data_IF_243961826118
#
_entry.id   IF_243961826118
#
_cell.length_a   1.000
_cell.length_b   1.000
_cell.length_c   1.000
_cell.angle_alpha   90.00
_cell.angle_beta   90.00
_cell.angle_gamma   90.00
#
_symmetry.space_group_name_H-M   'P 1'
#
loop_
_entity.id
_entity.type
_entity.pdbx_description
1 polymer ?
2 water ?
#
# COMPACT_ATOMS: atom_id res chain seq x y z
N UNK A 1 -26.67 0.24 5.91
CA UNK A 1 -27.20 -1.10 6.27
C UNK A 1 -26.07 -2.11 6.34
N UNK A 2 -26.40 -3.40 6.28
CA UNK A 2 -25.40 -4.49 6.35
C UNK A 2 -24.99 -4.98 4.96
N UNK A 3 -24.14 -5.98 4.90
CA UNK A 3 -23.60 -6.51 3.65
C UNK A 3 -24.09 -7.91 3.31
N UNK A 4 -24.14 -8.23 2.01
CA UNK A 4 -24.50 -9.59 1.62
C UNK A 4 -23.36 -10.47 2.12
N UNK A 5 -23.60 -11.75 2.12
CA UNK A 5 -22.59 -12.75 2.53
C UNK A 5 -21.44 -12.79 1.49
N UNK A 6 -20.23 -12.95 1.98
CA UNK A 6 -19.09 -13.14 1.07
C UNK A 6 -19.33 -14.39 0.24
N UNK A 7 -18.85 -14.39 -0.96
CA UNK A 7 -18.99 -15.51 -1.94
C UNK A 7 -17.70 -16.31 -2.02
N UNK A 8 -17.61 -17.40 -1.27
CA UNK A 8 -16.33 -18.16 -1.30
C UNK A 8 -16.07 -18.82 -2.66
N UNK A 9 -17.14 -19.30 -3.30
CA UNK A 9 -16.92 -19.93 -4.63
C UNK A 9 -16.41 -18.89 -5.61
N UNK A 10 -16.94 -17.68 -5.53
CA UNK A 10 -16.47 -16.56 -6.40
C UNK A 10 -14.98 -16.27 -6.08
N UNK A 11 -14.64 -16.20 -4.78
CA UNK A 11 -13.22 -15.97 -4.43
C UNK A 11 -12.35 -17.09 -4.97
N UNK A 12 -12.80 -18.33 -4.86
CA UNK A 12 -11.96 -19.48 -5.36
C UNK A 12 -11.72 -19.28 -6.87
N UNK A 13 -12.77 -18.89 -7.58
CA UNK A 13 -12.61 -18.71 -9.05
C UNK A 13 -11.65 -17.60 -9.36
N UNK A 14 -11.69 -16.52 -8.56
CA UNK A 14 -10.73 -15.43 -8.83
C UNK A 14 -9.31 -15.88 -8.68
N UNK A 15 -8.99 -16.60 -7.59
CA UNK A 15 -7.65 -17.09 -7.33
C UNK A 15 -7.20 -18.02 -8.49
N UNK A 16 -8.08 -18.89 -8.91
CA UNK A 16 -7.78 -19.86 -9.94
C UNK A 16 -7.45 -19.15 -11.26
N UNK A 17 -8.20 -18.14 -11.52
CA UNK A 17 -8.01 -17.34 -12.72
C UNK A 17 -6.69 -16.66 -12.65
N UNK A 18 -6.33 -16.05 -11.52
CA UNK A 18 -5.05 -15.35 -11.36
C UNK A 18 -3.90 -16.35 -11.61
N UNK A 19 -3.97 -17.57 -11.16
CA UNK A 19 -2.93 -18.55 -11.42
C UNK A 19 -2.79 -18.81 -12.95
N UNK A 20 -3.93 -18.93 -13.61
CA UNK A 20 -3.94 -19.19 -15.05
C UNK A 20 -3.30 -17.98 -15.81
N UNK A 21 -3.32 -16.82 -15.22
CA UNK A 21 -2.78 -15.61 -15.84
C UNK A 21 -1.32 -15.32 -15.48
N UNK A 22 -0.69 -16.21 -14.67
CA UNK A 22 0.70 -16.01 -14.39
C UNK A 22 1.10 -15.84 -12.94
N UNK A 23 0.18 -15.71 -12.03
CA UNK A 23 0.58 -15.64 -10.60
C UNK A 23 0.95 -17.03 -10.11
N UNK A 24 2.15 -17.15 -9.50
CA UNK A 24 2.54 -18.46 -8.97
C UNK A 24 1.57 -18.86 -7.87
N UNK A 25 1.13 -17.93 -7.07
CA UNK A 25 0.25 -18.16 -5.95
C UNK A 25 -0.63 -16.94 -5.67
N UNK A 26 -1.76 -17.25 -5.05
CA UNK A 26 -2.72 -16.15 -4.72
C UNK A 26 -3.50 -16.63 -3.51
N UNK A 27 -3.92 -15.67 -2.69
CA UNK A 27 -4.67 -16.01 -1.48
C UNK A 27 -5.48 -14.77 -1.02
N UNK A 28 -6.47 -15.09 -0.19
CA UNK A 28 -7.34 -14.04 0.31
C UNK A 28 -7.88 -14.47 1.68
N UNK A 29 -8.00 -13.46 2.54
CA UNK A 29 -8.57 -13.67 3.87
C UNK A 29 -9.65 -12.60 4.07
N UNK A 30 -10.81 -13.02 4.47
CA UNK A 30 -11.92 -12.07 4.80
C UNK A 30 -12.21 -12.24 6.29
N UNK A 31 -12.21 -11.11 7.01
CA UNK A 31 -12.62 -11.06 8.41
C UNK A 31 -14.03 -10.41 8.37
N UNK A 32 -15.06 -11.28 8.44
CA UNK A 32 -16.46 -10.83 8.32
C UNK A 32 -17.08 -10.75 9.70
N UNK A 33 -16.84 -9.67 10.41
CA UNK A 33 -17.40 -9.50 11.75
C UNK A 33 -17.21 -10.70 12.65
N UNK A 34 -16.00 -11.23 12.71
CA UNK A 34 -15.72 -12.34 13.57
C UNK A 34 -15.79 -13.74 12.94
N UNK A 35 -16.18 -13.86 11.70
CA UNK A 35 -16.24 -15.18 10.99
C UNK A 35 -15.17 -15.03 9.89
N UNK A 36 -14.25 -15.99 9.86
CA UNK A 36 -13.15 -15.91 8.91
C UNK A 36 -13.43 -16.72 7.63
N UNK A 37 -12.99 -16.18 6.54
CA UNK A 37 -13.02 -16.91 5.20
C UNK A 37 -11.56 -16.89 4.77
N UNK A 38 -11.03 -18.01 4.37
CA UNK A 38 -9.58 -18.03 3.96
C UNK A 38 -9.43 -19.04 2.84
N UNK A 39 -8.80 -18.59 1.76
CA UNK A 39 -8.58 -19.45 0.62
C UNK A 39 -7.19 -19.07 0.04
N UNK A 40 -6.57 -20.09 -0.50
CA UNK A 40 -5.26 -19.89 -1.16
C UNK A 40 -5.15 -20.96 -2.28
N UNK A 41 -4.31 -20.61 -3.25
CA UNK A 41 -4.03 -21.60 -4.32
C UNK A 41 -2.64 -21.29 -4.86
N UNK A 42 -1.93 -22.35 -5.21
CA UNK A 42 -0.62 -22.14 -5.81
C UNK A 42 0.52 -22.14 -4.84
N UNK A 43 1.67 -21.64 -5.34
CA UNK A 43 2.91 -21.74 -4.58
C UNK A 43 3.49 -20.45 -4.03
N UNK A 44 4.09 -20.57 -2.88
CA UNK A 44 4.81 -19.49 -2.21
C UNK A 44 6.22 -19.39 -2.84
N UNK A 45 6.78 -20.55 -3.17
CA UNK A 45 8.18 -20.61 -3.69
C UNK A 45 8.08 -21.56 -4.89
N UNK A 46 8.15 -21.04 -6.07
CA UNK A 46 7.90 -21.81 -7.31
C UNK A 46 9.06 -22.71 -7.59
N UNK A 47 10.15 -22.66 -6.88
CA UNK A 47 11.27 -23.50 -7.09
C UNK A 47 11.26 -24.71 -6.15
N UNK A 48 11.02 -24.54 -4.86
CA UNK A 48 10.90 -25.64 -3.92
C UNK A 48 9.50 -26.26 -4.03
N UNK A 49 8.53 -25.52 -4.49
CA UNK A 49 7.13 -26.00 -4.63
C UNK A 49 6.34 -25.83 -3.35
N UNK A 50 6.72 -25.15 -2.34
CA UNK A 50 5.94 -24.91 -1.07
C UNK A 50 4.67 -24.13 -1.38
N UNK A 51 3.55 -24.64 -0.92
CA UNK A 51 2.24 -24.06 -1.20
C UNK A 51 2.11 -22.73 -0.42
N UNK A 52 1.47 -21.79 -1.08
CA UNK A 52 1.19 -20.50 -0.39
C UNK A 52 0.03 -20.73 0.58
N UNK A 53 0.03 -19.97 1.68
CA UNK A 53 -1.08 -20.09 2.65
C UNK A 53 -1.43 -18.67 3.12
N UNK A 54 -2.59 -18.52 3.69
CA UNK A 54 -3.01 -17.20 4.17
C UNK A 54 -2.19 -16.69 5.34
N UNK A 55 -1.35 -17.49 5.93
CA UNK A 55 -0.51 -17.02 7.06
C UNK A 55 0.89 -16.54 6.62
N UNK A 56 1.20 -16.69 5.32
CA UNK A 56 2.49 -16.29 4.82
C UNK A 56 2.66 -14.77 4.86
N UNK A 57 3.79 -14.34 5.31
CA UNK A 57 4.12 -12.88 5.32
C UNK A 57 4.48 -12.47 3.89
N UNK A 58 4.31 -11.16 3.62
CA UNK A 58 4.65 -10.67 2.28
C UNK A 58 4.91 -9.19 2.32
N UNK A 59 5.39 -8.64 1.23
CA UNK A 59 5.65 -7.20 1.07
C UNK A 59 4.38 -6.52 0.58
N UNK A 60 3.87 -5.60 1.40
CA UNK A 60 2.57 -4.95 1.09
C UNK A 60 2.73 -3.75 0.15
N UNK A 61 3.94 -3.39 -0.22
CA UNK A 61 4.14 -2.30 -1.18
C UNK A 61 3.42 -1.02 -0.77
N UNK A 62 2.72 -0.41 -1.68
CA UNK A 62 2.06 0.89 -1.44
C UNK A 62 1.02 0.96 -0.34
N UNK A 63 0.62 -0.17 0.26
CA UNK A 63 -0.31 -0.15 1.44
C UNK A 63 0.40 0.59 2.56
N UNK A 64 1.75 0.62 2.50
CA UNK A 64 2.56 1.34 3.49
C UNK A 64 2.10 2.80 3.61
N UNK A 65 1.64 3.38 2.51
CA UNK A 65 1.19 4.80 2.53
C UNK A 65 0.15 5.02 3.61
N UNK A 66 -0.74 4.05 3.83
CA UNK A 66 -1.80 4.24 4.86
C UNK A 66 -1.14 4.28 6.24
N UNK A 67 -0.08 3.45 6.41
CA UNK A 67 0.61 3.43 7.70
C UNK A 67 1.24 4.80 7.91
N UNK A 68 1.93 5.33 6.89
CA UNK A 68 2.55 6.66 7.01
C UNK A 68 1.50 7.72 7.31
N UNK A 69 0.37 7.68 6.63
CA UNK A 69 -0.72 8.66 6.81
C UNK A 69 -1.19 8.61 8.24
N UNK A 70 -1.38 7.42 8.81
CA UNK A 70 -1.87 7.32 10.21
C UNK A 70 -0.90 8.03 11.12
N UNK A 71 0.39 7.77 10.99
CA UNK A 71 1.36 8.45 11.87
C UNK A 71 1.21 9.96 11.73
N UNK A 72 1.21 10.49 10.54
CA UNK A 72 1.05 11.96 10.32
C UNK A 72 -0.24 12.48 10.92
N UNK A 73 -1.32 11.78 10.77
CA UNK A 73 -2.64 12.25 11.31
C UNK A 73 -2.60 12.24 12.85
N UNK A 74 -1.89 11.30 13.46
CA UNK A 74 -1.74 11.31 14.92
C UNK A 74 -0.91 12.53 15.31
N UNK A 75 0.10 12.89 14.52
CA UNK A 75 0.90 14.10 14.79
C UNK A 75 0.01 15.32 14.72
N UNK A 76 -0.99 15.36 13.85
CA UNK A 76 -1.98 16.45 13.77
C UNK A 76 -2.80 16.46 15.07
N UNK A 77 -3.24 15.31 15.52
CA UNK A 77 -3.98 15.17 16.79
C UNK A 77 -3.15 15.75 17.96
N UNK A 78 -1.88 15.52 17.95
CA UNK A 78 -0.98 15.98 19.05
C UNK A 78 -0.57 17.41 18.93
N UNK A 79 -0.99 18.13 17.87
CA UNK A 79 -0.62 19.53 17.64
C UNK A 79 0.70 19.81 17.11
N UNK A 80 1.39 18.81 16.54
CA UNK A 80 2.74 18.93 16.01
C UNK A 80 2.80 19.24 14.54
N UNK A 81 1.65 19.06 13.89
CA UNK A 81 1.60 19.25 12.40
C UNK A 81 0.30 19.88 12.06
N UNK A 82 0.34 20.73 11.05
CA UNK A 82 -0.88 21.35 10.51
C UNK A 82 -0.95 20.90 9.02
N UNK A 83 -2.06 20.30 8.64
CA UNK A 83 -2.20 19.78 7.28
C UNK A 83 -2.10 20.86 6.20
N UNK A 84 -2.50 22.09 6.55
CA UNK A 84 -2.49 23.20 5.59
C UNK A 84 -1.28 24.06 5.61
N UNK A 85 -0.30 23.72 6.48
CA UNK A 85 0.95 24.45 6.46
C UNK A 85 1.79 23.92 5.27
N UNK A 86 2.68 24.76 4.79
CA UNK A 86 3.60 24.39 3.72
C UNK A 86 4.56 23.31 4.18
N UNK A 87 4.93 22.38 3.25
CA UNK A 87 5.95 21.38 3.54
C UNK A 87 7.25 22.11 3.96
N UNK A 88 7.56 23.16 3.22
CA UNK A 88 8.79 23.94 3.44
C UNK A 88 8.81 24.60 4.83
N UNK A 89 7.68 24.71 5.44
CA UNK A 89 7.65 25.26 6.85
C UNK A 89 8.38 24.34 7.82
N UNK A 90 8.22 23.02 7.57
CA UNK A 90 8.84 21.98 8.39
C UNK A 90 10.18 21.47 7.89
N UNK A 91 10.38 21.54 6.58
CA UNK A 91 11.57 21.05 5.92
C UNK A 91 12.07 22.19 5.04
N UNK A 92 12.72 23.19 5.65
CA UNK A 92 13.16 24.37 4.92
C UNK A 92 14.01 24.07 3.70
N UNK A 93 13.62 24.68 2.61
CA UNK A 93 14.27 24.62 1.30
C UNK A 93 14.12 23.27 0.58
N UNK A 94 13.20 22.41 1.05
CA UNK A 94 13.07 21.12 0.36
C UNK A 94 12.44 21.21 -1.01
N UNK A 95 11.29 21.87 -1.11
CA UNK A 95 10.54 21.93 -2.39
C UNK A 95 10.71 23.30 -3.00
N UNK A 96 10.58 23.34 -4.34
CA UNK A 96 10.76 24.64 -5.06
C UNK A 96 9.62 25.60 -4.85
N UNK A 97 8.48 25.16 -4.34
CA UNK A 97 7.30 26.01 -4.17
C UNK A 97 6.83 25.94 -2.73
N UNK A 98 6.78 27.08 -2.08
CA UNK A 98 6.33 27.15 -0.71
C UNK A 98 4.84 26.88 -0.60
N UNK A 99 4.08 26.92 -1.69
CA UNK A 99 2.65 26.71 -1.63
C UNK A 99 2.25 25.26 -1.51
N UNK A 100 3.21 24.36 -1.70
CA UNK A 100 2.84 22.92 -1.59
C UNK A 100 2.67 22.56 -0.10
N UNK A 101 1.47 22.11 0.21
CA UNK A 101 1.15 21.83 1.60
C UNK A 101 1.19 20.34 1.93
N UNK A 102 1.20 20.08 3.24
CA UNK A 102 1.22 18.67 3.71
C UNK A 102 -0.03 17.94 3.20
N UNK A 103 -1.18 18.57 3.22
CA UNK A 103 -2.46 18.00 2.76
C UNK A 103 -2.35 17.59 1.26
N UNK A 104 -1.75 18.45 0.47
CA UNK A 104 -1.54 18.17 -0.98
C UNK A 104 -0.61 16.97 -1.15
N UNK A 105 0.46 16.85 -0.40
CA UNK A 105 1.38 15.73 -0.49
C UNK A 105 0.62 14.46 -0.09
N UNK A 106 -0.18 14.46 0.93
CA UNK A 106 -0.87 13.27 1.41
C UNK A 106 -1.94 12.73 0.46
N UNK A 107 -2.47 13.61 -0.38
CA UNK A 107 -3.55 13.28 -1.31
C UNK A 107 -3.08 13.21 -2.77
N UNK A 108 -1.77 13.26 -3.00
CA UNK A 108 -1.18 13.22 -4.31
C UNK A 108 -1.65 14.37 -5.22
N UNK A 109 -1.75 15.55 -4.62
CA UNK A 109 -2.13 16.76 -5.33
C UNK A 109 -1.00 17.78 -5.33
N UNK A 110 0.22 17.37 -5.04
CA UNK A 110 1.36 18.26 -4.98
C UNK A 110 1.99 18.63 -6.30
N UNK A 111 1.80 17.79 -7.32
CA UNK A 111 2.45 18.01 -8.63
C UNK A 111 3.84 17.42 -8.64
N UNK A 112 4.36 16.81 -7.54
CA UNK A 112 5.71 16.27 -7.56
C UNK A 112 5.84 15.05 -8.53
N UNK A 113 6.82 15.16 -9.38
CA UNK A 113 7.04 14.05 -10.38
C UNK A 113 7.42 12.77 -9.64
N UNK A 114 6.96 11.66 -10.19
CA UNK A 114 7.24 10.35 -9.56
C UNK A 114 8.55 9.81 -10.08
N UNK A 115 9.57 9.80 -9.28
CA UNK A 115 10.90 9.29 -9.70
C UNK A 115 10.87 7.83 -10.14
N UNK A 116 9.88 7.04 -9.71
CA UNK A 116 9.84 5.62 -10.14
C UNK A 116 9.60 5.50 -11.62
N UNK A 117 8.99 6.48 -12.28
CA UNK A 117 8.86 6.43 -13.76
C UNK A 117 10.26 6.42 -14.38
N UNK A 118 11.28 6.98 -13.79
CA UNK A 118 12.64 7.01 -14.32
C UNK A 118 13.31 5.68 -13.93
N UNK A 119 13.17 5.28 -12.71
CA UNK A 119 13.82 4.08 -12.20
C UNK A 119 13.39 2.80 -12.89
N UNK A 120 12.08 2.65 -13.11
CA UNK A 120 11.53 1.40 -13.62
C UNK A 120 10.98 1.50 -15.04
N UNK A 121 11.58 2.24 -15.87
CA UNK A 121 11.18 2.38 -17.31
C UNK A 121 11.29 0.96 -17.89
N UNK A 122 12.30 0.22 -17.51
CA UNK A 122 12.47 -1.18 -17.90
C UNK A 122 12.37 -1.91 -16.56
N UNK A 123 11.41 -2.80 -16.46
CA UNK A 123 11.10 -3.51 -15.23
C UNK A 123 12.25 -4.28 -14.57
N UNK A 124 12.70 -5.30 -15.28
CA UNK A 124 13.77 -6.14 -14.67
C UNK A 124 15.07 -5.37 -14.51
N UNK A 125 15.56 -4.70 -15.50
CA UNK A 125 16.82 -3.93 -15.37
C UNK A 125 16.71 -2.92 -14.23
N UNK A 126 15.56 -2.26 -14.11
CA UNK A 126 15.33 -1.23 -13.05
C UNK A 126 15.40 -1.93 -11.69
N UNK A 127 14.79 -3.11 -11.55
CA UNK A 127 14.84 -3.86 -10.33
C UNK A 127 16.31 -4.20 -9.97
N UNK A 128 17.04 -4.73 -10.94
CA UNK A 128 18.45 -5.16 -10.68
C UNK A 128 19.25 -3.94 -10.30
N UNK A 129 18.96 -2.78 -10.83
CA UNK A 129 19.73 -1.55 -10.47
C UNK A 129 19.47 -1.07 -9.02
N UNK A 130 18.28 -1.22 -8.46
CA UNK A 130 18.03 -0.69 -7.16
C UNK A 130 17.90 -1.66 -6.03
N UNK A 131 17.75 -2.96 -6.34
CA UNK A 131 17.46 -3.94 -5.33
C UNK A 131 18.38 -3.97 -4.14
N UNK A 132 19.66 -3.73 -4.39
CA UNK A 132 20.69 -3.78 -3.32
C UNK A 132 21.21 -2.37 -2.97
N UNK A 133 20.50 -1.35 -3.32
CA UNK A 133 20.93 0.02 -3.01
C UNK A 133 20.22 0.55 -1.79
N UNK A 134 20.88 1.49 -1.15
CA UNK A 134 20.30 2.20 0.00
C UNK A 134 20.28 3.68 -0.35
N UNK A 135 19.11 4.30 -0.28
CA UNK A 135 18.95 5.71 -0.60
C UNK A 135 18.55 6.46 0.69
N UNK A 136 18.93 7.73 0.76
CA UNK A 136 18.36 8.58 1.85
C UNK A 136 17.05 9.15 1.27
N UNK A 137 16.16 9.69 2.08
CA UNK A 137 14.96 10.32 1.59
C UNK A 137 15.36 11.46 0.61
N UNK A 138 16.39 12.19 0.98
CA UNK A 138 16.84 13.33 0.11
C UNK A 138 17.21 12.85 -1.26
N UNK A 139 17.90 11.72 -1.40
CA UNK A 139 18.30 11.18 -2.70
C UNK A 139 17.06 11.05 -3.61
N UNK A 140 15.98 10.50 -3.05
CA UNK A 140 14.77 10.27 -3.89
C UNK A 140 14.10 11.55 -4.26
N UNK A 141 14.05 12.47 -3.27
CA UNK A 141 13.43 13.78 -3.58
C UNK A 141 14.22 14.50 -4.64
N UNK A 142 15.52 14.46 -4.59
CA UNK A 142 16.37 15.07 -5.59
C UNK A 142 16.09 14.48 -6.98
N UNK A 143 15.88 13.21 -7.05
CA UNK A 143 15.55 12.52 -8.34
C UNK A 143 14.27 13.10 -8.90
N UNK A 144 13.27 13.30 -8.05
CA UNK A 144 11.99 13.86 -8.46
C UNK A 144 12.15 15.28 -9.00
N UNK A 145 12.92 16.07 -8.23
CA UNK A 145 13.15 17.49 -8.50
C UNK A 145 13.99 17.76 -9.75
N UNK A 146 14.62 16.82 -10.36
CA UNK A 146 15.32 16.98 -11.65
C UNK A 146 14.22 17.28 -12.72
N UNK A 147 12.97 16.98 -12.47
CA UNK A 147 11.84 17.19 -13.39
C UNK A 147 10.98 18.36 -12.84
N UNK A 148 10.24 18.98 -13.73
CA UNK A 148 9.37 20.11 -13.13
C UNK A 148 8.18 19.49 -12.45
N UNK A 149 7.39 20.26 -11.78
CA UNK A 149 6.16 19.74 -11.18
C UNK A 149 5.22 19.51 -12.37
N UNK A 150 4.25 18.71 -12.19
CA UNK A 150 3.32 18.36 -13.27
C UNK A 150 2.04 19.16 -13.27
N UNK A 151 1.78 19.90 -12.20
CA UNK A 151 0.54 20.68 -12.07
C UNK A 151 0.79 21.70 -10.91
N UNK A 152 -0.12 22.68 -10.92
CA UNK A 152 -0.07 23.69 -9.82
C UNK A 152 -0.41 22.97 -8.52
N UNK A 153 0.04 23.50 -7.40
CA UNK A 153 -0.24 22.93 -6.10
C UNK A 153 -1.71 22.74 -5.85
N UNK A 154 -2.10 21.52 -5.54
CA UNK A 154 -3.44 21.10 -5.22
C UNK A 154 -4.41 20.96 -6.40
N UNK A 155 -3.92 21.25 -7.60
CA UNK A 155 -4.83 21.26 -8.76
C UNK A 155 -5.44 19.99 -9.21
N UNK A 156 -4.70 18.88 -9.03
CA UNK A 156 -5.24 17.58 -9.53
C UNK A 156 -4.51 16.41 -8.92
N UNK A 157 -5.22 15.29 -9.05
CA UNK A 157 -4.57 14.05 -8.50
C UNK A 157 -3.56 13.50 -9.50
N UNK A 158 -2.38 13.16 -9.02
CA UNK A 158 -1.34 12.53 -9.86
C UNK A 158 -0.58 11.61 -8.91
N UNK A 159 -0.78 10.32 -9.02
CA UNK A 159 -0.09 9.42 -8.04
C UNK A 159 1.40 9.55 -8.15
N UNK A 160 2.09 9.76 -7.01
CA UNK A 160 3.53 9.90 -7.02
C UNK A 160 4.13 9.37 -5.76
N UNK A 161 5.03 8.45 -5.86
CA UNK A 161 5.71 7.88 -4.68
C UNK A 161 6.45 8.98 -3.92
N UNK A 162 6.88 9.99 -4.66
CA UNK A 162 7.65 11.09 -4.00
C UNK A 162 6.87 11.68 -2.82
N UNK A 163 5.56 11.76 -2.94
CA UNK A 163 4.75 12.36 -1.88
C UNK A 163 4.95 11.65 -0.57
N UNK A 164 5.05 10.29 -0.60
CA UNK A 164 5.19 9.52 0.64
C UNK A 164 6.63 9.36 1.04
N UNK A 165 7.57 9.73 0.20
CA UNK A 165 8.98 9.81 0.62
C UNK A 165 8.99 11.11 1.48
N UNK A 166 8.38 12.20 0.94
CA UNK A 166 8.27 13.43 1.73
C UNK A 166 7.63 13.15 3.10
N UNK A 167 6.59 12.30 3.14
CA UNK A 167 5.89 12.01 4.37
C UNK A 167 6.85 11.37 5.36
N UNK A 168 7.74 10.45 4.91
CA UNK A 168 8.70 9.82 5.77
C UNK A 168 9.63 10.86 6.39
N UNK A 169 10.09 11.79 5.56
CA UNK A 169 11.00 12.86 6.00
C UNK A 169 10.31 13.68 7.03
N UNK A 170 9.06 14.06 6.85
CA UNK A 170 8.34 14.87 7.82
C UNK A 170 8.24 14.16 9.18
N UNK A 171 7.84 12.89 9.14
CA UNK A 171 7.69 12.10 10.36
C UNK A 171 9.01 12.16 11.10
N UNK A 172 10.13 11.89 10.44
CA UNK A 172 11.43 11.84 11.13
C UNK A 172 11.88 13.19 11.66
N UNK A 173 11.56 14.22 10.89
CA UNK A 173 11.97 15.60 11.35
C UNK A 173 11.12 15.99 12.50
N UNK A 174 9.85 15.75 12.56
CA UNK A 174 9.03 16.25 13.67
C UNK A 174 9.18 15.45 14.92
N UNK A 175 9.45 14.16 14.79
CA UNK A 175 9.50 13.29 15.97
C UNK A 175 10.90 13.09 16.50
N UNK A 176 11.91 13.22 15.68
CA UNK A 176 13.31 12.99 16.02
C UNK A 176 13.59 11.47 16.05
N UNK A 177 12.67 10.64 15.51
CA UNK A 177 12.85 9.20 15.51
C UNK A 177 12.75 8.67 14.07
N UNK A 178 13.25 7.45 13.87
CA UNK A 178 13.12 6.82 12.53
C UNK A 178 11.65 6.42 12.34
N UNK A 179 11.22 6.34 11.08
CA UNK A 179 9.85 5.92 10.81
C UNK A 179 9.58 4.54 11.38
N UNK A 180 10.61 3.68 11.45
CA UNK A 180 10.38 2.34 12.01
C UNK A 180 9.88 2.43 13.45
N UNK A 181 10.52 3.34 14.20
CA UNK A 181 10.14 3.54 15.61
C UNK A 181 8.72 4.01 15.73
N UNK A 182 8.36 5.01 14.89
CA UNK A 182 7.02 5.57 14.89
C UNK A 182 5.95 4.58 14.50
N UNK A 183 6.22 3.75 13.47
CA UNK A 183 5.24 2.73 13.10
C UNK A 183 5.02 1.78 14.26
N UNK A 184 6.15 1.35 14.82
CA UNK A 184 6.07 0.37 15.94
C UNK A 184 5.30 0.89 17.10
N UNK A 185 5.62 2.06 17.62
CA UNK A 185 4.98 2.65 18.80
C UNK A 185 3.55 3.02 18.59
N UNK A 186 3.21 3.56 17.42
CA UNK A 186 1.91 4.10 17.14
C UNK A 186 0.89 3.16 16.56
N UNK A 187 1.40 2.10 15.89
CA UNK A 187 0.51 1.20 15.21
C UNK A 187 0.83 -0.27 15.51
N UNK A 188 2.01 -0.74 15.24
CA UNK A 188 2.28 -2.21 15.40
C UNK A 188 2.05 -2.70 16.82
N UNK A 189 2.62 -2.01 17.74
CA UNK A 189 2.43 -2.46 19.18
C UNK A 189 1.03 -2.34 19.67
N UNK A 190 0.37 -1.16 19.60
CA UNK A 190 -0.98 -1.02 20.10
C UNK A 190 -1.97 -1.98 19.50
N UNK A 191 -1.83 -2.33 18.21
CA UNK A 191 -2.73 -3.24 17.55
C UNK A 191 -2.27 -4.70 17.67
N UNK A 192 -1.14 -4.94 18.27
CA UNK A 192 -0.56 -6.28 18.37
C UNK A 192 -0.38 -6.93 17.00
N UNK A 193 0.18 -6.19 16.04
CA UNK A 193 0.41 -6.72 14.67
C UNK A 193 1.73 -7.50 14.68
N UNK A 194 1.66 -8.75 15.05
CA UNK A 194 2.87 -9.56 15.21
C UNK A 194 3.51 -10.04 13.92
N UNK A 195 2.88 -9.87 12.81
CA UNK A 195 3.41 -10.28 11.51
C UNK A 195 3.85 -9.02 10.68
N UNK A 196 3.82 -7.89 11.35
CA UNK A 196 4.13 -6.61 10.60
C UNK A 196 5.46 -6.05 10.96
N UNK A 197 6.21 -5.66 9.97
CA UNK A 197 7.57 -5.18 10.20
C UNK A 197 7.93 -4.08 9.17
N UNK A 198 8.93 -3.31 9.66
CA UNK A 198 9.57 -2.27 8.80
C UNK A 198 11.07 -2.45 9.13
N UNK A 199 11.78 -3.12 8.22
CA UNK A 199 13.17 -3.53 8.52
C UNK A 199 14.16 -2.86 7.58
N UNK A 200 13.70 -1.95 6.77
CA UNK A 200 14.61 -1.25 5.83
C UNK A 200 15.91 -0.84 6.48
N UNK A 201 17.06 -1.08 5.85
CA UNK A 201 17.29 -1.63 4.54
C UNK A 201 17.62 -3.12 4.51
N UNK A 202 17.16 -3.83 5.50
CA UNK A 202 17.39 -5.30 5.51
C UNK A 202 16.57 -5.88 4.34
N UNK A 203 17.17 -6.89 3.71
CA UNK A 203 16.59 -7.56 2.56
C UNK A 203 15.82 -8.83 2.88
N UNK A 204 15.89 -9.33 4.09
CA UNK A 204 15.22 -10.56 4.49
C UNK A 204 13.82 -10.26 5.03
N UNK A 205 12.91 -11.16 4.65
CA UNK A 205 11.54 -11.09 5.23
C UNK A 205 11.55 -12.10 6.40
N UNK A 206 11.33 -11.58 7.60
CA UNK A 206 11.35 -12.46 8.78
C UNK A 206 10.25 -13.50 8.74
N UNK A 207 10.58 -14.70 9.17
CA UNK A 207 9.62 -15.80 9.26
C UNK A 207 9.15 -16.39 7.89
N UNK A 208 8.11 -17.17 7.98
CA UNK A 208 7.56 -17.86 6.82
C UNK A 208 6.84 -16.84 5.89
N UNK A 209 7.31 -16.81 4.64
CA UNK A 209 6.82 -15.81 3.71
C UNK A 209 6.60 -16.35 2.29
N UNK A 210 5.83 -15.61 1.56
CA UNK A 210 5.63 -15.96 0.15
C UNK A 210 6.80 -15.23 -0.56
N UNK A 211 7.38 -15.92 -1.55
CA UNK A 211 8.43 -15.27 -2.37
C UNK A 211 7.68 -14.45 -3.43
N UNK A 212 8.29 -13.44 -3.95
CA UNK A 212 7.69 -12.54 -4.95
C UNK A 212 8.37 -12.85 -6.29
N UNK A 213 7.59 -12.86 -7.34
CA UNK A 213 8.12 -13.14 -8.70
C UNK A 213 7.75 -12.01 -9.64
N UNK A 214 8.81 -11.34 -10.09
CA UNK A 214 8.66 -10.21 -10.99
C UNK A 214 8.44 -10.68 -12.42
N UNK A 215 7.39 -10.28 -13.05
CA UNK A 215 7.15 -10.70 -14.47
C UNK A 215 7.94 -9.75 -15.35
N UNK A 216 8.69 -10.27 -16.31
CA UNK A 216 9.49 -9.38 -17.21
C UNK A 216 8.51 -8.69 -18.18
N UNK A 217 9.04 -7.59 -18.80
CA UNK A 217 8.21 -6.84 -19.74
C UNK A 217 7.89 -7.63 -21.02
N UNK A 218 8.80 -8.47 -21.44
CA UNK A 218 8.57 -9.24 -22.67
C UNK A 218 7.70 -10.44 -22.45
N UNK A 219 6.71 -10.64 -23.32
CA UNK A 219 5.78 -11.77 -23.18
C UNK A 219 6.53 -13.08 -23.23
N UNK A 220 6.15 -14.03 -22.40
CA UNK A 220 6.78 -15.33 -22.36
C UNK A 220 8.06 -15.37 -21.60
N UNK A 221 8.55 -14.25 -21.03
CA UNK A 221 9.85 -14.27 -20.32
C UNK A 221 9.77 -15.02 -18.97
N UNK A 222 10.93 -15.52 -18.56
CA UNK A 222 11.06 -16.25 -17.29
C UNK A 222 10.91 -15.30 -16.10
N UNK A 223 10.25 -15.77 -15.06
CA UNK A 223 10.06 -14.93 -13.85
C UNK A 223 11.39 -14.77 -13.10
N UNK A 224 11.53 -13.60 -12.46
CA UNK A 224 12.68 -13.25 -11.67
C UNK A 224 12.25 -13.25 -10.21
N UNK A 225 13.04 -13.93 -9.39
CA UNK A 225 12.72 -13.91 -7.93
C UNK A 225 13.14 -12.51 -7.44
N UNK A 226 12.12 -11.79 -6.97
CA UNK A 226 12.36 -10.44 -6.46
C UNK A 226 12.14 -10.33 -4.98
N UNK A 227 12.07 -11.41 -4.27
CA UNK A 227 11.77 -11.47 -2.86
C UNK A 227 12.65 -10.55 -1.97
N UNK A 228 13.95 -10.74 -2.08
CA UNK A 228 14.88 -10.06 -1.15
C UNK A 228 15.54 -8.87 -1.78
N UNK A 229 15.13 -7.72 -1.24
CA UNK A 229 15.59 -6.41 -1.72
C UNK A 229 15.46 -5.40 -0.56
N UNK A 230 16.13 -4.26 -0.70
CA UNK A 230 16.09 -3.27 0.39
C UNK A 230 14.77 -2.51 0.40
N UNK A 231 14.12 -2.39 -0.75
CA UNK A 231 12.91 -1.58 -0.92
C UNK A 231 13.29 -0.13 -0.55
N UNK A 232 14.58 0.18 -0.64
CA UNK A 232 15.05 1.55 -0.27
C UNK A 232 14.50 2.65 -1.20
N UNK A 233 14.11 2.25 -2.42
CA UNK A 233 13.53 3.19 -3.35
C UNK A 233 12.16 3.68 -2.93
N UNK A 234 11.50 2.92 -1.99
CA UNK A 234 10.15 3.29 -1.56
C UNK A 234 10.07 3.72 -0.11
N UNK A 235 10.71 3.01 0.81
CA UNK A 235 10.73 3.35 2.25
C UNK A 235 9.33 3.61 2.77
N UNK A 236 9.03 4.83 3.25
CA UNK A 236 7.74 5.21 3.78
C UNK A 236 6.57 5.21 2.79
N UNK A 237 6.91 4.99 1.49
CA UNK A 237 5.89 4.85 0.43
C UNK A 237 5.65 3.35 0.15
N UNK A 238 6.46 2.45 0.68
CA UNK A 238 6.21 1.05 0.27
C UNK A 238 6.96 -0.09 0.92
N UNK A 239 7.67 0.07 2.03
CA UNK A 239 8.49 -1.01 2.57
C UNK A 239 7.96 -1.84 3.73
N UNK A 240 6.70 -1.68 4.12
CA UNK A 240 6.14 -2.53 5.21
C UNK A 240 5.95 -4.00 4.71
N UNK A 241 6.18 -4.88 5.66
CA UNK A 241 5.96 -6.33 5.51
C UNK A 241 4.77 -6.65 6.46
N UNK A 242 3.83 -7.45 6.01
CA UNK A 242 2.70 -7.81 6.91
C UNK A 242 2.13 -9.14 6.47
N UNK A 243 0.90 -9.40 6.92
CA UNK A 243 0.15 -10.61 6.64
C UNK A 243 -1.32 -10.25 6.43
N UNK A 244 -2.09 -11.19 5.87
CA UNK A 244 -3.53 -10.91 5.64
C UNK A 244 -4.22 -10.57 6.98
N UNK A 245 -3.91 -11.30 8.03
CA UNK A 245 -4.54 -11.03 9.32
C UNK A 245 -4.23 -9.65 9.84
N UNK A 246 -2.95 -9.27 9.77
CA UNK A 246 -2.58 -7.94 10.30
C UNK A 246 -3.16 -6.77 9.45
N UNK A 247 -3.15 -6.94 8.13
CA UNK A 247 -3.75 -5.81 7.35
C UNK A 247 -5.25 -5.75 7.62
N UNK A 248 -5.92 -6.91 7.82
CA UNK A 248 -7.37 -6.90 8.11
C UNK A 248 -7.54 -6.18 9.46
N UNK A 249 -6.69 -6.46 10.40
CA UNK A 249 -6.77 -5.82 11.75
C UNK A 249 -6.56 -4.32 11.57
N UNK A 250 -5.49 -3.96 10.90
CA UNK A 250 -5.18 -2.54 10.70
C UNK A 250 -6.30 -1.73 10.07
N UNK A 251 -6.82 -2.21 8.92
CA UNK A 251 -7.90 -1.41 8.24
C UNK A 251 -9.19 -1.43 9.06
N UNK A 252 -9.47 -2.55 9.74
CA UNK A 252 -10.70 -2.56 10.55
C UNK A 252 -10.54 -1.53 11.72
N UNK A 253 -9.37 -1.47 12.29
CA UNK A 253 -9.10 -0.54 13.43
C UNK A 253 -9.18 0.89 12.91
N UNK A 254 -8.62 1.16 11.72
CA UNK A 254 -8.61 2.50 11.13
C UNK A 254 -10.08 2.97 10.92
N UNK A 255 -10.86 2.16 10.19
CA UNK A 255 -12.23 2.55 9.85
C UNK A 255 -13.14 2.58 11.09
N UNK A 256 -12.88 1.83 12.08
CA UNK A 256 -13.77 1.82 13.27
C UNK A 256 -13.43 2.92 14.23
N UNK A 257 -12.40 3.73 13.93
CA UNK A 257 -12.02 4.87 14.76
C UNK A 257 -11.02 4.65 15.79
N UNK A 258 -10.20 3.62 15.82
CA UNK A 258 -9.24 3.37 16.89
C UNK A 258 -7.88 4.01 16.73
N UNK A 259 -7.54 4.56 15.57
CA UNK A 259 -6.19 5.00 15.35
C UNK A 259 -5.99 6.51 15.38
N UNK A 260 -7.02 7.29 15.51
CA UNK A 260 -6.85 8.77 15.53
C UNK A 260 -8.21 9.31 15.95
N UNK A 261 -8.22 10.65 16.15
CA UNK A 261 -9.47 11.32 16.51
C UNK A 261 -10.48 11.25 15.39
N UNK A 262 -11.76 11.43 15.69
CA UNK A 262 -12.78 11.41 14.66
C UNK A 262 -12.56 12.53 13.66
N UNK A 263 -12.06 13.69 14.10
CA UNK A 263 -11.83 14.82 13.18
C UNK A 263 -10.77 14.47 12.10
N UNK A 264 -9.68 13.85 12.52
CA UNK A 264 -8.61 13.51 11.54
C UNK A 264 -9.09 12.34 10.66
N UNK A 265 -9.88 11.40 11.19
CA UNK A 265 -10.37 10.31 10.30
C UNK A 265 -11.27 10.89 9.19
N UNK A 266 -12.07 11.91 9.55
CA UNK A 266 -12.91 12.59 8.56
C UNK A 266 -12.03 13.30 7.53
N UNK A 267 -10.94 13.90 7.91
CA UNK A 267 -10.00 14.56 7.01
C UNK A 267 -9.39 13.50 6.05
N UNK A 268 -9.10 12.34 6.60
CA UNK A 268 -8.51 11.26 5.83
C UNK A 268 -9.43 10.78 4.74
N UNK A 269 -10.75 10.97 4.94
CA UNK A 269 -11.76 10.54 4.00
C UNK A 269 -12.27 11.65 3.15
N UNK A 270 -11.55 12.73 3.01
CA UNK A 270 -12.00 13.81 2.10
C UNK A 270 -11.50 13.39 0.69
N UNK A 271 -12.37 12.84 -0.12
CA UNK A 271 -12.03 12.30 -1.40
C UNK A 271 -11.74 13.26 -2.54
N UNK A 272 -10.67 12.97 -3.20
CA UNK A 272 -10.28 13.66 -4.43
C UNK A 272 -10.66 12.59 -5.50
N UNK A 273 -11.27 13.00 -6.57
CA UNK A 273 -11.61 12.00 -7.61
C UNK A 273 -10.38 11.50 -8.29
N UNK A 274 -10.31 10.16 -8.53
CA UNK A 274 -9.19 9.48 -9.20
C UNK A 274 -9.71 9.11 -10.62
N UNK A 275 -10.86 8.55 -10.64
CA UNK A 275 -11.57 8.11 -11.89
C UNK A 275 -13.00 7.93 -11.45
N UNK A 276 -13.86 7.44 -12.38
CA UNK A 276 -15.28 7.29 -12.08
C UNK A 276 -15.72 6.45 -10.88
N UNK A 277 -14.87 5.49 -10.53
CA UNK A 277 -15.20 4.55 -9.43
C UNK A 277 -14.20 4.58 -8.27
N UNK A 278 -13.31 5.57 -8.24
CA UNK A 278 -12.30 5.63 -7.15
C UNK A 278 -12.00 7.06 -6.71
N UNK A 279 -11.66 7.14 -5.43
CA UNK A 279 -11.26 8.41 -4.83
C UNK A 279 -9.99 8.14 -4.01
N UNK A 280 -9.35 9.24 -3.68
CA UNK A 280 -8.14 9.15 -2.85
C UNK A 280 -8.30 10.17 -1.69
N UNK A 281 -8.03 9.78 -0.49
CA UNK A 281 -8.18 10.72 0.65
C UNK A 281 -6.76 11.18 1.01
N UNK A 282 -6.44 10.93 2.28
CA UNK A 282 -5.06 11.21 2.76
C UNK A 282 -4.42 9.80 3.02
N UNK A 283 -3.67 9.33 2.04
CA UNK A 283 -3.07 7.98 2.12
C UNK A 283 -4.12 6.89 2.25
N UNK A 284 -5.27 7.03 1.61
CA UNK A 284 -6.38 6.08 1.68
C UNK A 284 -7.16 6.08 0.38
N UNK A 285 -7.49 4.94 -0.13
CA UNK A 285 -8.28 4.85 -1.37
C UNK A 285 -9.69 4.42 -1.07
N UNK A 286 -10.60 4.91 -1.91
CA UNK A 286 -11.99 4.54 -1.89
C UNK A 286 -12.28 3.86 -3.25
N UNK A 287 -12.84 2.66 -3.16
CA UNK A 287 -13.22 1.93 -4.40
C UNK A 287 -14.73 1.71 -4.33
N UNK A 288 -15.41 2.00 -5.44
CA UNK A 288 -16.90 1.84 -5.49
C UNK A 288 -17.17 0.54 -6.26
N UNK A 289 -17.87 -0.35 -5.57
CA UNK A 289 -18.16 -1.66 -6.09
C UNK A 289 -19.47 -1.68 -6.90
N UNK A 290 -19.53 -2.73 -7.74
CA UNK A 290 -20.71 -2.88 -8.65
C UNK A 290 -22.01 -2.94 -7.92
N UNK A 291 -22.13 -3.38 -6.71
CA UNK A 291 -23.36 -3.47 -5.98
C UNK A 291 -23.69 -2.23 -5.21
N UNK A 292 -22.94 -1.16 -5.45
CA UNK A 292 -23.20 0.15 -4.81
C UNK A 292 -22.80 0.36 -3.36
N UNK A 293 -21.74 -0.31 -3.01
CA UNK A 293 -21.09 -0.20 -1.71
C UNK A 293 -19.65 0.31 -2.06
N UNK A 294 -19.16 1.14 -1.16
CA UNK A 294 -17.78 1.66 -1.33
C UNK A 294 -16.97 0.98 -0.20
N UNK A 295 -15.73 0.72 -0.54
CA UNK A 295 -14.76 0.12 0.45
C UNK A 295 -13.55 1.03 0.46
N UNK A 296 -12.81 0.96 1.60
CA UNK A 296 -11.74 1.89 1.87
C UNK A 296 -10.51 1.10 2.30
N UNK A 297 -9.39 1.52 1.73
CA UNK A 297 -8.15 0.78 2.13
C UNK A 297 -7.05 1.30 1.17
N UNK A 298 -6.29 0.30 0.69
CA UNK A 298 -5.22 0.68 -0.23
C UNK A 298 -4.79 -0.59 -1.00
N UNK A 299 -4.34 -0.31 -2.23
CA UNK A 299 -3.74 -1.36 -3.08
C UNK A 299 -2.22 -1.26 -2.83
N UNK A 300 -1.50 -2.31 -3.12
CA UNK A 300 -0.04 -2.23 -3.02
C UNK A 300 0.61 -2.96 -4.17
N UNK A 301 1.67 -2.34 -4.66
CA UNK A 301 2.50 -2.94 -5.69
C UNK A 301 3.95 -2.73 -5.19
N UNK A 302 4.73 -3.76 -5.32
CA UNK A 302 6.18 -3.75 -5.07
C UNK A 302 6.66 -4.94 -5.89
N UNK A 303 7.91 -5.00 -6.28
CA UNK A 303 8.34 -6.06 -7.22
C UNK A 303 8.00 -7.43 -6.66
N UNK A 304 7.17 -8.14 -7.43
CA UNK A 304 6.80 -9.50 -7.13
C UNK A 304 5.55 -9.69 -6.27
N UNK A 305 4.89 -8.56 -5.86
CA UNK A 305 3.70 -8.70 -5.01
C UNK A 305 2.62 -7.69 -5.35
N UNK A 306 1.40 -8.15 -5.48
CA UNK A 306 0.23 -7.27 -5.68
C UNK A 306 -0.69 -7.51 -4.47
N UNK A 307 -1.04 -6.45 -3.77
CA UNK A 307 -1.88 -6.54 -2.59
C UNK A 307 -3.16 -5.68 -2.71
N UNK A 308 -4.29 -6.20 -2.26
CA UNK A 308 -5.52 -5.41 -2.11
C UNK A 308 -5.89 -5.54 -0.61
N UNK A 309 -6.02 -4.43 0.09
CA UNK A 309 -6.41 -4.47 1.51
C UNK A 309 -7.53 -3.41 1.69
N UNK A 310 -8.77 -3.89 1.87
CA UNK A 310 -9.91 -2.95 1.98
C UNK A 310 -10.89 -3.37 3.08
N UNK A 311 -11.61 -2.40 3.61
CA UNK A 311 -12.60 -2.64 4.65
C UNK A 311 -13.84 -1.82 4.39
N UNK A 312 -14.92 -2.30 5.01
CA UNK A 312 -16.21 -1.57 4.89
C UNK A 312 -16.09 -0.30 5.73
N UNK A 313 -17.05 0.58 5.50
CA UNK A 313 -17.05 1.90 6.17
C UNK A 313 -16.96 1.83 7.65
N UNK A 314 -17.50 0.84 8.29
CA UNK A 314 -17.48 0.71 9.75
C UNK A 314 -16.40 -0.22 10.26
N UNK A 315 -15.64 -0.79 9.32
CA UNK A 315 -14.57 -1.71 9.69
C UNK A 315 -15.05 -3.11 10.03
N UNK A 316 -16.35 -3.40 9.94
CA UNK A 316 -16.79 -4.75 10.39
C UNK A 316 -16.39 -5.86 9.40
N UNK A 317 -16.16 -5.51 8.15
CA UNK A 317 -15.70 -6.57 7.21
C UNK A 317 -14.40 -6.03 6.58
N UNK A 318 -13.37 -6.83 6.59
CA UNK A 318 -12.08 -6.45 5.99
C UNK A 318 -11.57 -7.60 5.13
N UNK A 319 -10.86 -7.28 4.08
CA UNK A 319 -10.36 -8.30 3.14
C UNK A 319 -8.92 -7.91 2.73
N UNK A 320 -8.11 -8.94 2.67
CA UNK A 320 -6.74 -8.77 2.18
C UNK A 320 -6.51 -9.89 1.14
N UNK A 321 -6.12 -9.47 -0.03
CA UNK A 321 -5.84 -10.48 -1.12
C UNK A 321 -4.39 -10.23 -1.58
N UNK A 322 -3.67 -11.26 -1.93
CA UNK A 322 -2.27 -11.15 -2.34
C UNK A 322 -2.00 -12.15 -3.47
N UNK A 323 -1.38 -11.62 -4.53
CA UNK A 323 -0.86 -12.48 -5.62
C UNK A 323 0.65 -12.25 -5.63
N UNK A 324 1.44 -13.31 -5.62
CA UNK A 324 2.93 -13.12 -5.58
C UNK A 324 3.59 -12.91 -6.92
N UNK A 325 3.02 -12.00 -7.72
CA UNK A 325 3.70 -11.55 -8.92
C UNK A 325 3.39 -10.07 -9.04
N UNK A 326 4.13 -9.38 -9.89
CA UNK A 326 3.83 -7.95 -10.22
C UNK A 326 4.20 -7.80 -11.71
N UNK A 327 3.87 -6.62 -12.23
CA UNK A 327 4.06 -6.32 -13.68
C UNK A 327 3.31 -7.31 -14.56
N UNK A 328 2.05 -7.54 -14.20
CA UNK A 328 1.17 -8.48 -14.90
C UNK A 328 -0.20 -7.87 -14.71
N UNK A 329 -0.62 -7.04 -15.66
CA UNK A 329 -1.88 -6.34 -15.52
C UNK A 329 -3.05 -7.29 -15.47
N UNK A 330 -2.99 -8.40 -16.16
CA UNK A 330 -4.13 -9.35 -16.10
C UNK A 330 -4.36 -9.78 -14.64
N UNK A 331 -3.26 -10.21 -13.98
CA UNK A 331 -3.33 -10.64 -12.60
C UNK A 331 -3.85 -9.49 -11.70
N UNK A 332 -3.32 -8.32 -11.90
CA UNK A 332 -3.75 -7.13 -11.10
C UNK A 332 -5.28 -6.91 -11.25
N UNK A 333 -5.78 -6.95 -12.46
CA UNK A 333 -7.21 -6.74 -12.71
C UNK A 333 -8.05 -7.88 -12.14
N UNK A 334 -7.61 -9.11 -12.36
CA UNK A 334 -8.37 -10.25 -11.82
C UNK A 334 -8.42 -10.15 -10.28
N UNK A 335 -7.30 -9.85 -9.62
CA UNK A 335 -7.29 -9.83 -8.14
C UNK A 335 -8.25 -8.80 -7.56
N UNK A 336 -8.53 -7.74 -8.31
CA UNK A 336 -9.48 -6.73 -7.83
C UNK A 336 -10.86 -7.31 -7.64
N UNK A 337 -11.15 -8.39 -8.37
CA UNK A 337 -12.48 -9.05 -8.29
C UNK A 337 -12.69 -9.66 -6.91
N UNK A 338 -11.63 -9.90 -6.13
CA UNK A 338 -11.83 -10.41 -4.78
C UNK A 338 -12.79 -9.46 -4.00
N UNK A 339 -12.68 -8.20 -4.28
CA UNK A 339 -13.47 -7.19 -3.54
C UNK A 339 -14.93 -7.37 -3.86
N UNK A 340 -15.23 -7.64 -5.13
CA UNK A 340 -16.62 -7.84 -5.52
C UNK A 340 -17.17 -9.09 -4.82
N UNK A 341 -16.41 -10.19 -4.87
CA UNK A 341 -16.91 -11.43 -4.24
C UNK A 341 -17.02 -11.30 -2.73
N UNK A 342 -16.08 -10.65 -2.07
CA UNK A 342 -16.06 -10.53 -0.61
C UNK A 342 -17.13 -9.57 -0.08
N UNK A 343 -17.37 -8.47 -0.79
CA UNK A 343 -18.32 -7.45 -0.30
C UNK A 343 -19.64 -7.52 -0.99
N UNK A 344 -19.73 -7.78 -2.27
CA UNK A 344 -21.04 -7.81 -2.97
C UNK A 344 -21.66 -9.19 -2.94
N UNK A 345 -20.85 -10.24 -2.71
CA UNK A 345 -21.43 -11.59 -2.63
C UNK A 345 -21.76 -12.19 -3.97
N UNK A 346 -22.61 -13.20 -3.91
CA UNK A 346 -23.02 -13.94 -5.12
C UNK A 346 -23.87 -13.04 -6.01
N UNK A 347 -23.56 -13.09 -7.28
CA UNK A 347 -24.32 -12.27 -8.24
C UNK A 347 -25.73 -12.78 -8.39
#
# INVERSE_FOLDING_TARGET
ADLPAPDDTGLQAVLHTALSQGAPGAMVRVDDNGTIHQLSEGVADRATGRAITTTDRFRVGSVTKSFSAVVLLQLVDEGKLDLDASVNTYLPGLLPDDRITVRQVMSHRSGLYDYTNDMFAQTVPGFESVRNKVFSYQDLITLSLKHGVTNAPGAAYSYSNTNFVVAGMLIEKLTGHSVATEYQNRIFTPLNLTDTFYVHPDTVIPGTHANGYLTPDEAGGALVDSTEQTVSWAQSAGAVISSTQDLDTFFSALMSGQLMSAAQLAQMQQWTTVNSTQGYGLGLRRRDLSCGISVYGHTGTVQGYYTYAFASKDGKRSVTALANTSNNVNVLNTMARTLESAFCGKPTT
#
